data_IF_427627585038
#
_entry.id   IF_427627585038
#
_cell.length_a   1.000
_cell.length_b   1.000
_cell.length_c   1.000
_cell.angle_alpha   90.00
_cell.angle_beta   90.00
_cell.angle_gamma   90.00
#
_symmetry.space_group_name_H-M   'P 1'
#
loop_
_entity.id
_entity.type
_entity.pdbx_description
1 polymer ?
#
# COMPACT_ATOMS: atom_id res chain seq x y z
N UNK A 1 19.10 5.15 -17.20
CA UNK A 1 17.43 4.83 -17.42
C UNK A 1 16.82 4.95 -16.06
N UNK A 2 15.44 5.67 -16.49
CA UNK A 2 14.47 5.23 -15.81
C UNK A 2 13.80 4.28 -14.90
N UNK A 3 13.73 3.91 -14.34
CA UNK A 3 13.11 2.65 -12.96
C UNK A 3 11.46 2.20 -13.47
N UNK A 4 11.02 1.39 -13.50
CA UNK A 4 9.46 1.35 -13.52
C UNK A 4 8.93 1.40 -12.31
N UNK A 5 8.01 2.66 -11.85
CA UNK A 5 7.26 2.44 -10.63
C UNK A 5 6.59 1.50 -10.03
N UNK A 6 6.23 1.14 -9.44
CA UNK A 6 4.79 -0.08 -8.82
C UNK A 6 4.71 0.89 -7.54
N UNK A 7 3.12 0.78 -7.91
CA UNK A 7 2.17 1.42 -7.09
C UNK A 7 1.33 0.45 -6.02
N UNK A 8 1.56 0.34 -4.63
CA UNK A 8 1.12 -0.39 -3.85
C UNK A 8 -0.42 -0.12 -3.48
N UNK A 9 -1.76 -0.48 -3.40
CA UNK A 9 -2.49 0.29 -3.02
C UNK A 9 -3.45 -0.89 -1.72
N UNK A 10 -3.25 -0.23 -0.78
CA UNK A 10 -3.82 -0.83 0.28
C UNK A 10 -5.24 -0.34 1.52
N UNK A 11 -6.40 -0.60 0.52
CA UNK A 11 -7.37 0.35 1.76
C UNK A 11 -7.10 -0.38 2.88
N UNK A 12 -7.18 0.60 4.13
CA UNK A 12 -7.06 0.35 5.43
C UNK A 12 -8.84 0.65 6.16
N UNK A 13 -9.03 -1.06 7.51
CA UNK A 13 -10.63 -0.47 7.94
C UNK A 13 -9.92 -1.05 9.11
N UNK A 14 -9.59 -0.41 10.43
CA UNK A 14 -9.36 -1.10 11.80
C UNK A 14 -8.18 -1.72 11.85
N UNK A 15 -7.54 -1.67 10.84
CA UNK A 15 -5.89 -2.14 11.04
C UNK A 15 -5.00 -1.71 11.22
N UNK A 16 -5.31 -0.84 12.14
CA UNK A 16 -3.77 -0.27 13.59
C UNK A 16 -2.43 -1.68 13.39
N UNK A 17 -2.69 -2.68 13.80
CA UNK A 17 -1.86 -3.70 14.03
C UNK A 17 -1.29 -4.25 13.26
N UNK A 18 -1.98 -4.44 12.12
CA UNK A 18 -1.29 -4.86 10.94
C UNK A 18 -0.21 -4.40 9.66
N UNK A 19 -0.88 -2.67 9.75
CA UNK A 19 0.01 -2.03 9.38
C UNK A 19 1.55 -2.04 8.82
N UNK A 20 2.27 -2.04 9.66
CA UNK A 20 3.70 -2.01 9.88
C UNK A 20 4.35 -3.42 8.86
N UNK A 21 3.08 -4.38 9.73
CA UNK A 21 3.93 -5.78 9.10
C UNK A 21 3.59 -5.89 7.47
N UNK A 22 2.46 -5.01 6.77
CA UNK A 22 2.14 -4.81 5.89
C UNK A 22 3.45 -4.19 4.94
N UNK A 23 3.33 -3.15 5.48
CA UNK A 23 4.46 -2.76 5.09
C UNK A 23 6.08 -3.19 4.50
N UNK A 24 6.44 -4.00 5.89
CA UNK A 24 7.30 -4.48 5.71
C UNK A 24 7.35 -5.59 4.94
N UNK A 25 6.64 -6.45 4.52
CA UNK A 25 6.07 -7.65 3.75
C UNK A 25 6.70 -6.73 2.50
N UNK A 26 5.72 -5.90 2.07
CA UNK A 26 5.93 -5.39 0.43
C UNK A 26 7.16 -4.67 0.66
N UNK A 27 8.01 -4.22 1.41
CA UNK A 27 9.58 -3.72 1.30
C UNK A 27 10.72 -4.83 1.41
N UNK A 28 10.38 -5.72 2.01
CA UNK A 28 11.09 -6.78 1.58
C UNK A 28 11.05 -7.21 0.30
N UNK A 29 9.96 -7.56 -0.08
CA UNK A 29 9.95 -7.97 -1.53
C UNK A 29 10.98 -7.11 -3.09
N UNK A 30 10.51 -5.75 -2.81
CA UNK A 30 10.76 -4.68 -3.44
C UNK A 30 12.34 -4.23 -3.49
N UNK A 31 12.67 -4.92 -2.50
CA UNK A 31 14.33 -4.59 -1.93
C UNK A 31 15.20 -5.56 -2.29
N UNK A 32 14.11 -7.02 -1.98
CA UNK A 32 15.87 -8.19 -2.46
C UNK A 32 15.02 -9.16 -3.59
N UNK A 33 13.86 -8.88 -4.08
CA UNK A 33 13.42 -9.58 -5.57
C UNK A 33 13.30 -8.81 -6.38
N UNK A 34 13.27 -7.48 -5.97
CA UNK A 34 12.62 -6.71 -7.30
C UNK A 34 13.05 -5.11 -7.42
N UNK A 35 14.60 -5.13 -6.76
CA UNK A 35 15.06 -4.08 -6.65
C UNK A 35 15.15 -3.41 -8.13
N UNK A 36 14.81 -4.04 -9.09
CA UNK A 36 15.02 -3.28 -10.46
C UNK A 36 14.07 -2.02 -10.60
N UNK A 37 13.08 -2.30 -9.61
CA UNK A 37 11.89 -1.65 -9.68
C UNK A 37 12.02 -0.62 -8.87
N UNK A 38 11.18 0.88 -9.07
CA UNK A 38 10.80 1.71 -7.72
C UNK A 38 9.85 1.56 -6.92
N UNK A 39 9.21 2.03 -6.22
CA UNK A 39 7.65 1.73 -5.35
C UNK A 39 7.33 2.56 -4.18
N UNK A 40 6.39 2.72 -4.01
CA UNK A 40 5.32 3.56 -3.81
C UNK A 40 3.89 2.63 -2.85
N UNK A 41 3.98 3.27 -1.87
CA UNK A 41 2.57 2.24 -1.15
C UNK A 41 1.79 3.23 -0.50
N UNK A 42 0.49 2.92 -0.62
CA UNK A 42 -0.61 4.24 -0.99
C UNK A 42 -1.50 3.65 0.45
N UNK A 43 -1.41 4.08 1.60
CA UNK A 43 -2.72 3.25 2.51
C UNK A 43 -3.50 4.18 2.78
N UNK A 44 -4.60 3.61 2.75
CA UNK A 44 -6.22 4.55 2.60
C UNK A 44 -7.17 3.89 3.41
N UNK A 45 -7.11 5.61 4.52
CA UNK A 45 -8.34 5.30 5.55
C UNK A 45 -9.46 5.05 4.93
N UNK A 46 -9.85 4.16 5.39
CA UNK A 46 -11.49 4.40 5.05
C UNK A 46 -12.67 4.78 5.95
N UNK A 47 -12.25 5.80 6.50
CA UNK A 47 -13.51 6.40 7.67
C UNK A 47 -13.22 5.18 8.63
N UNK A 48 -12.27 4.67 9.28
CA UNK A 48 -12.43 3.75 10.23
C UNK A 48 -12.91 3.89 11.62
N UNK A 49 -13.89 3.81 12.37
CA UNK A 49 -14.56 3.99 13.67
C UNK A 49 -13.20 4.50 14.93
N UNK A 50 -12.09 4.06 15.07
CA UNK A 50 -11.26 4.48 15.65
C UNK A 50 -10.35 5.44 15.04
N UNK A 51 -10.05 6.20 15.45
CA UNK A 51 -8.57 7.22 15.30
C UNK A 51 -7.25 6.46 14.69
N UNK A 52 -6.92 5.41 15.38
CA UNK A 52 -5.76 4.63 15.75
C UNK A 52 -5.12 4.33 14.03
N UNK A 53 -6.27 3.81 13.33
CA UNK A 53 -5.45 3.12 12.33
C UNK A 53 -4.99 4.68 11.21
N UNK A 54 -5.45 5.82 10.96
CA UNK A 54 -5.46 7.17 10.36
C UNK A 54 -4.08 7.17 10.82
N UNK A 55 -4.00 7.64 12.42
CA UNK A 55 -2.73 7.65 13.37
C UNK A 55 -1.51 7.02 13.08
N UNK A 56 -2.16 5.77 12.74
CA UNK A 56 -0.73 4.64 12.08
C UNK A 56 -0.31 5.28 11.10
N UNK A 57 -1.21 5.16 9.87
CA UNK A 57 -1.07 5.77 8.53
C UNK A 57 0.47 6.75 8.88
N UNK A 58 -0.27 7.75 9.34
CA UNK A 58 0.46 9.12 9.32
C UNK A 58 2.06 8.88 9.92
N UNK A 59 1.67 7.87 10.80
CA UNK A 59 3.15 7.69 11.58
C UNK A 59 4.03 6.72 10.75
N UNK A 60 3.76 5.85 10.08
CA UNK A 60 4.38 5.16 9.07
C UNK A 60 4.61 6.06 7.73
N UNK A 61 3.95 6.74 7.34
CA UNK A 61 4.26 8.12 6.33
C UNK A 61 5.55 9.12 6.52
N UNK A 62 5.77 9.08 7.87
CA UNK A 62 6.25 10.13 8.45
C UNK A 62 7.56 9.79 8.70
N UNK A 63 8.35 8.22 8.69
CA UNK A 63 9.00 7.73 8.81
C UNK A 63 9.66 7.05 7.32
N UNK A 64 8.99 7.28 6.26
CA UNK A 64 9.14 6.26 5.61
C UNK A 64 8.84 6.98 3.98
N UNK A 65 9.74 7.52 3.02
CA UNK A 65 9.33 8.38 2.09
C UNK A 65 8.39 7.85 1.07
N UNK A 66 8.55 5.92 0.82
CA UNK A 66 7.85 5.35 -0.18
C UNK A 66 5.89 5.26 0.32
N UNK A 67 5.69 5.59 1.45
CA UNK A 67 4.77 5.81 2.42
C UNK A 67 4.02 6.74 2.01
N UNK A 68 2.77 7.04 1.65
CA UNK A 68 1.72 7.99 1.35
C UNK A 68 0.47 7.18 2.42
N UNK A 69 -0.06 8.43 2.74
CA UNK A 69 -1.79 8.07 3.59
C UNK A 69 -2.81 8.95 3.04
N UNK A 70 -4.06 8.55 3.21
CA UNK A 70 -4.97 9.04 2.36
C UNK A 70 -6.47 9.31 3.63
N UNK A 71 -6.96 10.03 3.87
CA UNK A 71 -7.61 9.78 5.13
C UNK A 71 -8.96 9.85 4.16
N UNK A 72 -10.20 9.38 4.01
CA UNK A 72 -11.61 9.54 3.18
C UNK A 72 -12.29 10.52 5.06
N UNK A 73 -13.42 11.02 4.25
CA UNK A 73 -14.11 11.79 4.73
C UNK A 73 -15.01 11.00 5.38
N UNK A 74 -15.79 9.85 4.55
CA UNK A 74 -16.21 8.75 5.47
C UNK A 74 -16.13 7.13 4.75
N UNK A 75 -16.96 6.50 5.27
CA UNK A 75 -16.72 4.97 4.82
C UNK A 75 -17.66 5.07 3.74
N UNK A 76 -16.77 4.98 2.27
CA UNK A 76 -17.45 4.27 1.37
C UNK A 76 -17.27 2.78 0.56
N UNK A 77 -16.45 1.99 1.56
CA UNK A 77 -16.40 0.68 1.03
C UNK A 77 -15.32 0.31 0.00
N UNK A 78 -14.33 -0.79 0.53
CA UNK A 78 -13.56 -0.79 0.12
C UNK A 78 -13.13 -0.59 -1.57
N UNK A 79 -14.24 -0.77 -2.72
CA UNK A 79 -14.24 -0.46 -3.80
C UNK A 79 -13.57 0.98 -3.69
N UNK A 80 -14.54 1.81 -2.96
CA UNK A 80 -14.39 3.38 -3.16
C UNK A 80 -13.39 3.85 -2.80
N UNK A 81 -12.19 3.16 -1.96
CA UNK A 81 -11.19 3.53 -1.07
C UNK A 81 -9.86 3.02 -2.34
N UNK A 82 -9.99 1.53 -2.96
CA UNK A 82 -9.44 1.53 -3.70
C UNK A 82 -9.40 2.31 -4.92
N UNK A 83 -10.75 3.12 -5.56
CA UNK A 83 -10.34 4.11 -6.55
C UNK A 83 -9.85 5.24 -6.13
N UNK A 84 -10.01 5.92 -4.68
CA UNK A 84 -9.36 7.11 -4.35
C UNK A 84 -8.03 7.02 -4.68
N UNK A 85 -7.51 5.93 -4.14
CA UNK A 85 -6.31 5.37 -3.93
C UNK A 85 -5.59 5.64 -5.43
N UNK A 86 -6.21 4.75 -6.47
CA UNK A 86 -6.09 4.63 -8.03
C UNK A 86 -5.49 5.94 -8.51
N UNK A 87 -6.29 7.10 -8.04
CA UNK A 87 -6.14 8.08 -8.62
C UNK A 87 -5.00 9.18 -8.03
N UNK A 88 -4.29 8.34 -7.11
CA UNK A 88 -2.97 9.23 -6.31
C UNK A 88 -2.10 8.26 -6.95
N UNK A 89 -2.45 7.13 -7.70
CA UNK A 89 -1.51 6.27 -7.76
C UNK A 89 -0.64 6.88 -9.32
N UNK A 90 0.84 6.47 -8.99
CA UNK A 90 1.51 6.96 -10.12
C UNK A 90 2.22 6.56 -10.86
N UNK A 91 2.36 5.08 -10.54
CA UNK A 91 3.09 3.91 -11.19
C UNK A 91 2.53 3.23 -12.20
N UNK A 92 3.77 2.64 -12.80
CA UNK A 92 3.78 1.89 -14.46
C UNK A 92 2.74 0.87 -14.22
N UNK A 93 3.09 0.52 -12.52
CA UNK A 93 1.84 -0.86 -12.34
C UNK A 93 1.14 -0.75 -10.91
N UNK A 94 0.21 -1.40 -10.98
CA UNK A 94 -0.68 -1.02 -9.72
C UNK A 94 -1.13 -2.59 -9.07
N UNK A 95 -0.53 -3.05 -7.66
CA UNK A 95 -0.75 -4.25 -6.82
C UNK A 95 -2.05 -3.64 -6.36
N UNK A 96 -3.06 -4.11 -5.92
CA UNK A 96 -3.72 -4.22 -4.64
C UNK A 96 -3.56 -4.72 -3.67
N UNK A 97 -3.77 -4.73 -2.50
CA UNK A 97 -3.37 -5.71 -1.63
C UNK A 97 -4.24 -5.46 -0.21
N UNK A 98 -4.38 -6.64 0.37
CA UNK A 98 -4.62 -6.28 1.83
C UNK A 98 -4.21 -5.69 2.75
N UNK A 99 -5.29 -5.27 4.37
CA UNK A 99 -4.88 -4.40 5.58
C UNK A 99 -4.46 -5.45 6.77
N UNK A 100 -4.72 -6.56 6.17
CA UNK A 100 -4.31 -7.66 7.16
C UNK A 100 -3.17 -8.85 7.00
N UNK A 101 -2.21 -8.35 6.28
CA UNK A 101 -1.46 -9.10 6.08
C UNK A 101 -1.26 -10.53 5.62
N UNK A 102 -2.22 -10.79 4.85
CA UNK A 102 -3.06 -12.08 3.89
C UNK A 102 -2.43 -12.18 2.97
N UNK A 103 -1.97 -10.84 2.22
CA UNK A 103 -1.94 -10.97 0.77
C UNK A 103 -0.30 -11.61 0.03
N UNK A 104 0.14 -12.45 -0.41
CA UNK A 104 1.33 -13.31 -0.76
C UNK A 104 1.98 -12.34 -1.48
N UNK A 105 2.33 -11.38 -0.73
CA UNK A 105 3.72 -10.35 -1.70
C UNK A 105 4.72 -11.35 -2.20
N UNK A 106 4.74 -12.42 -1.33
CA UNK A 106 5.91 -12.93 -1.82
C UNK A 106 5.89 -13.50 -3.43
N UNK A 107 5.05 -13.65 -3.94
CA UNK A 107 4.74 -14.55 -5.07
C UNK A 107 4.91 -13.57 -5.79
N UNK A 108 4.55 -11.64 -5.93
CA UNK A 108 5.12 -10.73 -6.70
C UNK A 108 6.16 -10.95 -8.14
N UNK A 109 7.17 -11.72 -7.78
CA UNK A 109 8.71 -11.88 -8.34
C UNK A 109 8.19 -12.97 -9.79
N UNK A 110 7.12 -14.09 -9.59
CA UNK A 110 6.93 -14.64 -10.24
C UNK A 110 5.41 -14.03 -11.16
N UNK A 111 4.88 -13.14 -10.95
CA UNK A 111 4.09 -12.21 -11.28
C UNK A 111 5.07 -11.41 -12.70
N UNK A 112 5.41 -10.69 -12.00
CA UNK A 112 6.62 -9.92 -12.70
C UNK A 112 7.32 -10.39 -13.86
N UNK A 113 7.78 -11.86 -13.78
CA UNK A 113 8.22 -12.76 -14.41
C UNK A 113 7.56 -12.90 -16.27
N UNK A 114 6.22 -12.64 -16.24
CA UNK A 114 5.10 -12.87 -17.05
C UNK A 114 5.00 -11.49 -17.74
N UNK A 115 5.49 -10.28 -17.60
CA UNK A 115 4.80 -9.20 -17.49
C UNK A 115 5.74 -8.56 -19.15
#
# INVERSE_FOLDING_TARGET
MKRELVSFVIPCYNSTNTLEDVVSQIEDVMCQKLSQYEYEIILVNDCSPNGTTYQKICEIATGNTHVKGINLARNFGQPSAVMAALNHAKGDYVVCGDDDGQTPFSELPRLFEKI
#
